data_IF_063746675734
#
_entry.id   IF_063746675734
#
_cell.length_a   1.000
_cell.length_b   1.000
_cell.length_c   1.000
_cell.angle_alpha   90.00
_cell.angle_beta   90.00
_cell.angle_gamma   90.00
#
_symmetry.space_group_name_H-M   'P 1'
#
loop_
_entity.id
_entity.type
_entity.pdbx_description
1 polymer ?
#
# COMPACT_ATOMS: atom_id res chain seq x y z
N UNK A 1 -1.50 17.29 -1.25
CA UNK A 1 -0.77 16.15 -2.51
C UNK A 1 0.10 15.96 -2.76
N UNK A 2 0.83 14.56 -2.29
CA UNK A 2 1.95 14.09 -2.33
C UNK A 2 2.59 13.69 -3.83
N UNK A 3 3.50 13.85 -4.17
CA UNK A 3 3.72 13.42 -5.61
C UNK A 3 4.38 12.04 -5.40
N UNK A 4 5.50 11.41 -4.47
CA UNK A 4 5.53 10.18 -4.22
C UNK A 4 7.11 10.21 -3.02
N UNK A 5 6.56 8.83 -2.66
CA UNK A 5 7.44 8.52 -1.38
C UNK A 5 8.40 7.29 -1.55
N UNK A 6 9.06 7.13 -0.41
CA UNK A 6 10.01 6.08 -0.38
C UNK A 6 10.23 4.86 0.88
N UNK A 7 9.99 3.57 0.78
CA UNK A 7 10.07 3.07 2.20
C UNK A 7 11.26 2.22 2.24
N UNK A 8 12.17 2.16 3.04
CA UNK A 8 13.07 1.73 3.28
C UNK A 8 13.01 0.24 3.42
N UNK A 9 13.49 -0.71 2.55
CA UNK A 9 13.88 -2.22 2.39
C UNK A 9 14.98 -2.79 3.15
N UNK A 10 15.34 -4.10 3.83
CA UNK A 10 16.06 -4.71 4.05
C UNK A 10 16.17 -5.79 2.91
N UNK A 11 15.62 -6.49 2.34
CA UNK A 11 15.05 -7.58 1.05
C UNK A 11 14.60 -6.83 -0.26
N UNK A 12 14.97 -6.49 -1.03
CA UNK A 12 14.75 -5.46 -2.13
C UNK A 12 13.59 -6.67 -2.95
N UNK A 13 14.27 -7.82 -3.27
CA UNK A 13 13.22 -8.99 -3.45
C UNK A 13 12.37 -9.47 -3.35
N UNK A 14 12.19 -9.98 -1.36
CA UNK A 14 11.59 -10.17 -0.60
C UNK A 14 10.10 -9.16 -0.75
N UNK A 15 10.62 -7.78 -0.60
CA UNK A 15 9.54 -6.77 -0.48
C UNK A 15 8.83 -6.19 -1.58
N UNK A 16 9.72 -6.37 -2.93
CA UNK A 16 9.13 -6.38 -4.41
C UNK A 16 7.86 -6.93 -3.99
N UNK A 17 8.13 -8.73 -3.97
CA UNK A 17 7.39 -9.50 -4.61
C UNK A 17 5.98 -9.36 -3.28
N UNK A 18 6.11 -9.09 -1.61
CA UNK A 18 5.26 -8.61 -0.65
C UNK A 18 4.38 -6.90 -1.10
N UNK A 19 5.13 -6.01 -1.77
CA UNK A 19 4.34 -5.23 -2.23
C UNK A 19 3.08 -4.97 -3.73
N UNK A 20 3.70 -5.98 -4.74
CA UNK A 20 3.23 -6.17 -5.64
C UNK A 20 1.65 -6.89 -5.66
N UNK A 21 1.89 -8.01 -4.52
CA UNK A 21 1.04 -9.01 -4.37
C UNK A 21 0.02 -8.13 -3.49
N UNK A 22 0.10 -7.18 -2.11
CA UNK A 22 -0.47 -6.94 -1.21
C UNK A 22 -1.21 -5.64 -2.17
N UNK A 23 -0.55 -4.80 -2.55
CA UNK A 23 -1.58 -3.85 -4.07
C UNK A 23 -2.05 -4.05 -5.24
N UNK A 24 -1.65 -5.05 -4.92
CA UNK A 24 -2.62 -5.33 -6.75
C UNK A 24 -4.52 -5.17 -6.04
N UNK A 25 -4.86 -5.51 -5.64
CA UNK A 25 -5.99 -5.18 -5.20
C UNK A 25 -6.43 -4.09 -5.23
N UNK A 26 -5.68 -3.09 -5.00
CA UNK A 26 -5.57 -1.74 -5.33
C UNK A 26 -5.40 -0.76 -6.68
N UNK A 27 -4.74 -2.06 -7.74
CA UNK A 27 -4.60 -1.67 -8.87
C UNK A 27 -3.40 -1.04 -8.83
N UNK A 28 -2.51 -1.14 -7.68
CA UNK A 28 -1.14 -1.27 -7.82
C UNK A 28 -0.19 -2.03 -9.08
N UNK A 29 0.95 -1.62 -9.21
CA UNK A 29 1.89 -2.57 -10.17
C UNK A 29 3.29 -2.11 -10.37
N UNK A 30 4.26 -2.43 -10.46
CA UNK A 30 5.27 -2.14 -10.84
C UNK A 30 5.47 -1.14 -12.09
N UNK A 31 5.75 -0.14 -12.10
CA UNK A 31 5.95 0.53 -13.18
C UNK A 31 7.41 1.02 -13.61
N UNK A 32 8.52 1.08 -12.59
CA UNK A 32 9.62 1.20 -12.91
C UNK A 32 10.74 0.77 -12.00
N UNK A 33 11.70 0.37 -12.56
CA UNK A 33 12.91 -0.42 -11.66
C UNK A 33 14.26 -0.16 -12.08
N UNK A 34 15.22 0.56 -11.37
CA UNK A 34 16.67 1.29 -11.09
C UNK A 34 17.00 0.18 -9.97
N UNK A 35 17.67 -1.03 -11.11
CA UNK A 35 18.86 -1.80 -9.76
C UNK A 35 17.58 -2.53 -9.03
N UNK A 36 18.37 -2.31 -7.63
CA UNK A 36 17.46 -2.89 -6.58
C UNK A 36 16.38 -2.01 -6.12
N UNK A 37 15.82 -0.84 -7.20
CA UNK A 37 14.77 0.29 -6.30
C UNK A 37 13.70 -0.24 -7.26
N UNK A 38 12.57 -0.16 -6.37
CA UNK A 38 11.65 -0.87 -6.99
C UNK A 38 10.41 0.72 -6.80
N UNK A 39 9.84 1.03 -8.54
CA UNK A 39 8.59 1.92 -8.10
C UNK A 39 7.21 1.11 -8.69
N UNK A 40 6.48 1.18 -7.46
CA UNK A 40 4.92 0.56 -7.75
C UNK A 40 4.08 1.81 -8.25
N UNK A 41 3.40 2.00 -8.70
CA UNK A 41 2.14 3.13 -8.78
C UNK A 41 1.23 2.14 -8.94
N UNK A 42 -0.48 3.21 -8.94
CA UNK A 42 -1.66 2.57 -8.78
C UNK A 42 -2.62 3.76 -9.65
N UNK A 43 -4.12 3.71 -9.40
CA UNK A 43 -4.90 4.33 -10.36
C UNK A 43 -5.00 5.88 -9.67
N UNK A 44 -5.09 7.19 -9.48
CA UNK A 44 -4.90 8.19 -9.56
C UNK A 44 -6.85 8.29 -9.16
N UNK A 45 -6.97 8.78 -8.12
CA UNK A 45 -8.67 8.90 -7.66
C UNK A 45 -9.06 10.18 -8.63
N UNK A 46 -10.05 9.92 -9.52
CA UNK A 46 -10.50 10.79 -10.02
C UNK A 46 -10.03 11.19 -11.66
N UNK A 47 -9.06 10.08 -11.83
CA UNK A 47 -8.47 9.89 -13.48
C UNK A 47 -9.34 9.35 -14.04
N UNK A 48 -9.29 9.32 -15.58
CA UNK A 48 -10.11 8.77 -16.10
C UNK A 48 -9.58 7.24 -16.54
N UNK A 49 -10.42 6.45 -17.08
CA UNK A 49 -10.06 4.94 -17.13
C UNK A 49 -8.73 4.81 -18.24
N UNK A 50 -7.87 3.42 -17.73
CA UNK A 50 -6.63 3.96 -18.74
C UNK A 50 -5.41 5.15 -18.82
N UNK A 51 -5.73 6.25 -17.96
CA UNK A 51 -5.31 7.13 -17.35
C UNK A 51 -3.54 6.39 -17.16
N UNK A 52 -2.31 7.32 -17.43
CA UNK A 52 -1.26 6.84 -17.53
C UNK A 52 -0.87 6.69 -15.59
N UNK A 53 0.14 5.54 -15.53
CA UNK A 53 0.43 5.56 -13.80
C UNK A 53 1.60 5.83 -13.67
N UNK A 54 2.02 6.59 -13.09
CA UNK A 54 3.32 7.08 -12.25
C UNK A 54 3.89 6.21 -11.15
N UNK A 55 5.14 6.17 -10.76
CA UNK A 55 5.82 5.68 -9.67
C UNK A 55 5.26 6.58 -8.62
N UNK A 56 4.99 6.50 -7.56
CA UNK A 56 4.35 7.63 -6.31
C UNK A 56 4.88 6.19 -4.96
N UNK A 57 5.46 5.29 -4.80
CA UNK A 57 5.49 4.44 -4.11
C UNK A 57 6.79 3.77 -4.25
N UNK A 58 7.69 4.23 -3.41
CA UNK A 58 9.20 3.06 -4.14
C UNK A 58 9.65 2.54 -2.73
N UNK A 59 10.45 1.51 -3.23
CA UNK A 59 10.96 0.50 -1.99
C UNK A 59 12.79 0.88 -2.14
N UNK A 60 13.17 1.13 -1.70
CA UNK A 60 14.58 1.80 -1.55
C UNK A 60 15.74 1.02 -0.35
N UNK A 61 16.98 0.02 -1.15
CA UNK A 61 17.33 -0.51 -0.01
C UNK A 61 17.54 -0.23 0.79
N UNK A 62 18.35 -0.62 2.22
CA UNK A 62 18.49 -0.02 3.40
C UNK A 62 19.47 -1.17 4.66
N UNK A 63 20.26 -0.90 4.72
CA UNK A 63 21.46 -2.16 5.60
C UNK A 63 20.50 -1.85 6.71
N UNK A 64 19.64 -0.45 7.09
CA UNK A 64 19.10 -0.51 9.14
C UNK A 64 17.48 0.07 8.07
N UNK A 65 16.49 -0.56 7.64
CA UNK A 65 15.52 0.09 7.15
C UNK A 65 14.67 0.64 8.82
N UNK A 66 14.35 2.13 8.98
CA UNK A 66 13.43 2.53 9.84
C UNK A 66 12.28 2.65 9.38
N UNK A 67 10.87 1.94 10.20
CA UNK A 67 9.51 1.32 9.91
C UNK A 67 9.12 2.60 9.74
N UNK A 68 8.01 2.83 8.55
CA UNK A 68 6.89 4.03 8.46
C UNK A 68 5.84 3.27 8.39
N UNK A 69 5.27 4.03 8.46
CA UNK A 69 3.48 3.93 8.03
C UNK A 69 3.12 4.67 6.69
N UNK A 70 2.73 3.93 5.69
CA UNK A 70 2.02 4.72 4.56
C UNK A 70 0.40 3.88 4.19
N UNK A 71 -0.33 4.99 4.24
CA UNK A 71 -1.73 4.66 3.96
C UNK A 71 -1.99 4.70 1.94
N UNK A 72 -2.63 4.01 1.60
CA UNK A 72 -3.14 3.51 0.22
C UNK A 72 -4.24 4.10 0.11
N UNK A 73 -4.95 5.10 -0.77
CA UNK A 73 -6.54 4.92 -0.89
C UNK A 73 -6.97 3.38 -1.88
N UNK A 74 -7.93 3.20 -0.69
CA UNK A 74 -9.17 2.05 -1.68
C UNK A 74 -10.52 2.86 -1.99
N UNK A 75 -11.20 2.34 -3.14
CA UNK A 75 -12.00 3.08 -3.60
C UNK A 75 -13.40 1.94 -3.21
N UNK A 76 -13.16 0.88 -2.00
CA UNK A 76 -14.33 0.51 -1.55
C UNK A 76 -14.05 -0.47 -0.39
N UNK A 77 -14.97 -0.67 0.52
CA UNK A 77 -14.21 -1.70 1.38
C UNK A 77 -14.13 -2.89 0.99
N UNK A 78 -14.43 -3.82 -0.32
CA UNK A 78 -13.90 -4.60 -0.40
C UNK A 78 -12.45 -4.16 -1.23
N UNK A 79 -12.12 -3.85 -1.61
CA UNK A 79 -10.42 -2.91 -1.98
C UNK A 79 -9.82 -3.33 -0.44
N UNK A 80 -10.34 -2.99 0.63
CA UNK A 80 -9.42 -3.05 1.43
C UNK A 80 -9.72 -4.21 1.82
N UNK A 81 -10.95 -4.76 2.36
CA UNK A 81 -10.62 -6.44 2.62
C UNK A 81 -9.56 -7.24 1.95
N UNK A 82 -9.82 -7.18 0.14
CA UNK A 82 -8.63 -7.26 -0.33
C UNK A 82 -7.66 -7.54 -0.35
N UNK A 83 -7.12 -6.31 -0.06
CA UNK A 83 -5.68 -6.02 0.23
C UNK A 83 -5.29 -6.71 1.18
N UNK A 84 -5.82 -6.38 2.43
CA UNK A 84 -5.29 -7.44 3.55
C UNK A 84 -5.58 -8.30 3.38
N UNK A 85 -5.76 -9.25 2.62
CA UNK A 85 -6.34 -10.94 2.77
C UNK A 85 -5.04 -10.90 1.92
N UNK A 86 -4.77 -10.79 0.60
CA UNK A 86 -3.43 -10.64 -0.63
C UNK A 86 -2.54 -9.99 0.37
N UNK A 87 -2.12 -9.54 1.06
CA UNK A 87 -1.22 -8.96 1.89
C UNK A 87 -0.27 -10.07 3.27
N UNK A 88 -1.40 -10.66 3.60
CA UNK A 88 -1.55 -11.60 4.36
C UNK A 88 -1.03 -12.82 4.09
N UNK A 89 -1.65 -13.33 2.78
CA UNK A 89 -1.16 -14.02 1.24
C UNK A 89 0.54 -14.08 1.38
N UNK A 90 0.74 -12.56 0.97
CA UNK A 90 2.34 -12.88 0.85
C UNK A 90 2.99 -12.48 1.96
N UNK A 91 2.35 -12.97 3.11
CA UNK A 91 3.81 -12.98 4.33
C UNK A 91 3.92 -11.63 5.51
N UNK A 92 2.86 -10.78 5.35
CA UNK A 92 2.53 -9.73 5.87
C UNK A 92 2.05 -10.63 7.47
N UNK A 93 2.44 -9.49 8.38
CA UNK A 93 1.66 -9.60 9.76
C UNK A 93 0.63 -8.83 9.86
N UNK A 94 -0.52 -9.06 9.97
CA UNK A 94 -1.78 -8.86 10.90
C UNK A 94 -1.52 -7.35 11.62
N UNK A 95 -1.97 -6.37 11.88
CA UNK A 95 -1.51 -5.18 12.45
C UNK A 95 -2.62 -4.02 12.63
N UNK A 96 -4.05 -4.71 12.02
CA UNK A 96 -5.36 -4.61 12.34
C UNK A 96 -6.12 -4.64 11.05
N UNK A 97 -7.48 -5.68 11.52
CA UNK A 97 -8.02 -6.69 10.99
C UNK A 97 -8.64 -5.66 10.21
N UNK A 98 -9.34 -5.76 8.99
CA UNK A 98 -10.30 -4.83 7.97
C UNK A 98 -11.56 -4.55 9.00
N UNK A 99 -11.81 -3.00 8.57
CA UNK A 99 -13.19 -2.81 9.61
C UNK A 99 -13.37 -0.81 9.86
N UNK A 100 -14.56 -0.33 10.14
CA UNK A 100 -14.24 0.84 10.73
C UNK A 100 -13.35 1.00 11.93
N UNK A 101 -13.11 2.51 11.39
CA UNK A 101 -12.34 3.28 12.69
C UNK A 101 -12.73 4.64 13.38
N UNK A 102 -14.18 4.30 13.67
CA UNK A 102 -15.08 5.57 13.95
C UNK A 102 -14.37 6.33 14.99
N UNK A 103 -12.96 6.40 15.55
CA UNK A 103 -12.71 7.70 16.06
C UNK A 103 -11.63 7.85 15.52
N UNK A 104 -11.41 7.92 14.02
CA UNK A 104 -10.85 9.12 13.25
C UNK A 104 -11.66 9.38 12.86
N UNK A 105 -12.92 9.23 12.28
CA UNK A 105 -13.99 9.78 11.78
C UNK A 105 -15.44 8.49 11.18
N UNK A 106 -16.82 9.45 10.89
CA UNK A 106 -17.45 7.93 10.36
C UNK A 106 -17.15 7.70 8.60
N UNK A 107 -17.45 6.20 8.38
CA UNK A 107 -17.12 5.88 7.17
C UNK A 107 -15.39 5.63 6.90
N UNK A 108 -14.68 6.06 7.95
CA UNK A 108 -13.13 5.46 7.39
C UNK A 108 -13.29 3.80 8.03
N UNK A 109 -12.93 3.27 6.64
CA UNK A 109 -12.54 1.52 6.21
C UNK A 109 -11.27 1.57 6.23
N UNK A 110 -10.71 0.95 7.55
CA UNK A 110 -9.37 0.64 6.78
C UNK A 110 -8.76 -1.03 7.37
N UNK A 111 -7.65 -1.18 7.21
CA UNK A 111 -6.73 -2.26 7.34
C UNK A 111 -5.64 -2.20 7.64
N UNK A 112 -4.68 -2.68 7.85
CA UNK A 112 -3.16 -2.74 8.70
C UNK A 112 -2.35 -3.89 8.97
N UNK A 113 -1.25 -3.84 7.95
CA UNK A 113 -0.35 -4.78 7.89
C UNK A 113 1.03 -4.75 7.91
N UNK A 114 1.96 -4.99 8.64
CA UNK A 114 3.15 -5.28 8.53
C UNK A 114 4.10 -5.73 7.63
N UNK A 115 5.03 -5.17 7.07
CA UNK A 115 5.87 -5.39 5.74
C UNK A 115 6.95 -6.33 6.80
N UNK A 116 7.63 -7.08 5.77
CA UNK A 116 8.91 -8.06 6.54
C UNK A 116 10.20 -6.78 7.00
N UNK A 117 9.98 -6.07 7.02
CA UNK A 117 10.76 -4.39 7.34
C UNK A 117 10.07 -3.69 8.53
N UNK A 118 8.94 -4.65 8.77
CA UNK A 118 8.16 -3.91 9.78
C UNK A 118 7.62 -2.38 9.59
N UNK A 119 7.48 -1.87 8.55
CA UNK A 119 6.63 -0.97 7.79
C UNK A 119 5.69 -1.28 8.29
N UNK A 120 4.22 -0.20 8.38
CA UNK A 120 2.71 -0.55 8.67
C UNK A 120 2.06 0.18 7.55
N UNK A 121 1.75 -0.75 6.33
CA UNK A 121 0.98 -0.54 5.38
C UNK A 121 -0.11 -0.59 5.50
N UNK A 122 -1.30 0.43 4.97
CA UNK A 122 -2.60 0.97 5.14
C UNK A 122 -3.29 0.76 4.01
N UNK A 123 -4.56 0.48 3.62
CA UNK A 123 -5.31 0.55 2.73
C UNK A 123 -6.48 0.99 3.31
N UNK A 124 -6.97 2.46 3.03
CA UNK A 124 -8.37 2.96 3.55
C UNK A 124 -9.17 3.51 2.32
N UNK A 125 -10.44 3.14 2.82
CA UNK A 125 -11.58 3.68 2.59
C UNK A 125 -12.07 4.81 3.32
N UNK A 126 -12.60 6.24 2.46
CA UNK A 126 -13.34 6.78 3.15
C UNK A 126 -14.81 7.05 2.53
N UNK A 127 -15.34 6.36 2.65
CA UNK A 127 -17.20 6.73 2.87
C UNK A 127 -17.31 7.73 2.75
N UNK A 128 -19.11 7.75 2.34
CA UNK A 128 -19.77 9.10 2.25
C UNK A 128 -20.11 10.21 4.25
N UNK A 129 -18.67 10.19 5.31
CA UNK A 129 -18.41 10.83 5.78
C UNK A 129 -17.41 11.98 5.46
N UNK A 130 -17.19 11.95 4.00
CA UNK A 130 -15.87 13.32 4.06
C UNK A 130 -16.92 14.32 3.12
#
# INVERSE_FOLDING_TARGET
MIDHASVSVSDPVASKAFYEAALAPLGYRVVMEFGPVTGLGGPVPGAPEGAPVHADLWLAPAESPTPCHVAVTASSTAQVDAFHEAALAAGGADNGAPGERPHYHPGYYGAFVLDPDGNNLEAVFHGAGD
#
